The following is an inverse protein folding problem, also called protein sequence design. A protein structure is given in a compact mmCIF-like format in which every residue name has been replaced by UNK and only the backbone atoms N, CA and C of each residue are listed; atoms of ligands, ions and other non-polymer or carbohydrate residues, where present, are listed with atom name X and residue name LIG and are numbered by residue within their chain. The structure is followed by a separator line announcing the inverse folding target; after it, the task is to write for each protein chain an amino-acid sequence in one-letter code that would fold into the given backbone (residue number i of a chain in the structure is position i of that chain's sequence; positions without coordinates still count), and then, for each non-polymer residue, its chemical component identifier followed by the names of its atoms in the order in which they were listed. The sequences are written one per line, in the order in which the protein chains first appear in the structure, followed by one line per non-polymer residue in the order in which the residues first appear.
data_IF_989520118673
#
_entry.id   IF_989520118673
#
_cell.length_a   1.000
_cell.length_b   1.000
_cell.length_c   1.000
_cell.angle_alpha   90.00
_cell.angle_beta   90.00
_cell.angle_gamma   90.00
#
_symmetry.space_group_name_H-M   'P 1'
#
loop_
_entity.id
_entity.type
_entity.pdbx_description
1 polymer ?
#
# COMPACT_ATOMS: atom_id res chain seq x y z
N UNK A 1 22.07 -6.22 42.11
CA UNK A 1 22.08 -7.57 41.62
C UNK A 1 22.36 -6.91 39.77
N UNK A 2 23.25 -7.21 38.58
CA UNK A 2 23.63 -7.02 37.73
C UNK A 2 21.99 -7.24 36.47
N UNK A 3 21.55 -6.73 36.12
CA UNK A 3 20.26 -6.66 35.06
C UNK A 3 20.57 -8.42 33.82
N UNK A 4 20.65 -9.75 34.27
CA UNK A 4 21.06 -10.69 33.05
C UNK A 4 22.01 -11.41 33.86
N UNK A 5 22.04 -11.42 35.13
CA UNK A 5 23.16 -12.07 36.31
C UNK A 5 22.18 -13.47 36.59
N UNK A 6 22.73 -14.70 35.82
CA UNK A 6 22.20 -15.81 35.72
C UNK A 6 22.87 -16.84 36.94
N UNK A 7 23.92 -16.41 38.00
CA UNK A 7 24.03 -17.24 38.88
C UNK A 7 24.79 -18.34 38.50
N UNK A 8 25.66 -18.28 37.67
CA UNK A 8 26.33 -19.24 37.10
C UNK A 8 25.54 -20.62 35.79
N UNK A 9 24.13 -20.20 35.81
CA UNK A 9 23.55 -20.89 35.15
C UNK A 9 23.84 -19.94 33.45
N UNK A 10 23.24 -21.30 32.19
CA UNK A 10 24.19 -21.04 30.83
C UNK A 10 23.19 -19.45 30.66
N UNK A 11 23.54 -18.29 30.40
CA UNK A 11 22.91 -16.98 29.64
C UNK A 11 21.62 -17.22 29.03
N UNK A 12 20.71 -16.81 28.57
CA UNK A 12 19.50 -17.01 28.33
C UNK A 12 19.56 -16.66 26.55
N UNK A 13 20.87 -16.33 26.11
CA UNK A 13 21.36 -16.09 24.40
C UNK A 13 21.98 -17.34 24.25
N UNK A 14 22.45 -17.98 25.08
CA UNK A 14 23.48 -19.09 24.84
C UNK A 14 22.15 -20.70 25.20
N UNK A 15 21.00 -20.06 25.74
CA UNK A 15 20.14 -21.13 25.64
C UNK A 15 19.19 -21.32 24.72
N UNK A 16 19.01 -20.72 24.12
CA UNK A 16 17.86 -19.99 23.05
C UNK A 16 18.62 -20.62 21.73
N UNK A 17 18.30 -21.60 21.06
CA UNK A 17 18.89 -22.26 19.81
C UNK A 17 18.84 -21.13 18.54
N UNK A 18 19.21 -21.62 17.88
CA UNK A 18 19.05 -20.34 16.49
C UNK A 18 17.43 -20.37 15.51
N UNK A 19 16.72 -19.34 16.08
CA UNK A 19 15.56 -18.84 15.54
C UNK A 19 15.58 -18.94 14.12
N UNK A 20 15.85 -19.90 13.28
CA UNK A 20 15.35 -20.00 11.68
C UNK A 20 13.81 -19.80 11.29
N UNK A 21 13.85 -18.56 10.63
CA UNK A 21 12.91 -17.77 10.48
C UNK A 21 12.30 -16.81 11.28
N UNK A 22 12.84 -16.48 12.66
CA UNK A 22 12.37 -15.65 13.59
C UNK A 22 13.14 -13.85 13.08
N UNK A 23 13.98 -14.28 12.58
CA UNK A 23 14.74 -12.92 12.16
C UNK A 23 14.38 -12.64 10.16
N UNK A 24 13.74 -13.45 9.98
CA UNK A 24 13.24 -13.09 8.09
C UNK A 24 12.68 -11.62 8.44
N UNK A 25 12.78 -11.02 7.36
CA UNK A 25 11.81 -9.76 7.61
C UNK A 25 10.10 -10.10 7.39
N UNK A 26 9.92 -10.79 6.92
CA UNK A 26 8.46 -11.64 6.86
C UNK A 26 7.85 -12.14 8.10
N UNK A 27 9.12 -12.59 8.87
CA UNK A 27 8.34 -12.86 10.05
C UNK A 27 7.93 -11.82 11.27
N UNK A 28 8.62 -10.64 10.91
CA UNK A 28 8.27 -9.45 11.79
C UNK A 28 7.04 -9.40 12.33
N UNK A 29 6.81 -8.86 13.94
CA UNK A 29 5.96 -8.60 13.72
C UNK A 29 4.92 -7.49 13.90
N UNK A 30 4.35 -7.11 12.47
CA UNK A 30 4.04 -6.32 12.13
C UNK A 30 3.07 -5.49 12.33
N UNK A 31 1.65 -6.81 13.08
CA UNK A 31 0.50 -6.46 13.63
C UNK A 31 0.20 -4.95 14.81
N UNK A 32 0.54 -4.72 14.92
CA UNK A 32 0.92 -3.28 15.76
C UNK A 32 1.00 -2.59 15.52
N UNK A 33 1.57 -2.34 14.61
CA UNK A 33 2.13 -1.06 13.72
C UNK A 33 1.40 -1.04 12.58
N UNK A 34 0.27 -2.14 11.95
CA UNK A 34 -0.17 -2.12 11.01
C UNK A 34 -1.69 -0.96 11.04
N UNK A 35 -1.72 -0.24 10.13
CA UNK A 35 -3.17 0.38 9.56
C UNK A 35 -3.80 -0.15 9.32
N UNK A 36 -4.77 -0.05 9.78
CA UNK A 36 -5.91 -1.12 9.36
C UNK A 36 -7.23 0.01 8.42
N UNK A 37 -7.05 -0.42 7.21
CA UNK A 37 -7.84 0.51 5.93
C UNK A 37 -8.93 -0.46 5.65
N UNK A 38 -10.31 0.02 5.94
CA UNK A 38 -11.34 -0.83 4.74
C UNK A 38 -11.18 -0.43 3.48
N UNK A 39 -11.52 -1.72 3.21
CA UNK A 39 -11.62 -1.73 1.55
C UNK A 39 -12.86 -1.72 0.80
N UNK A 40 -12.73 -0.12 -0.17
CA UNK A 40 -14.43 0.10 -0.71
C UNK A 40 -13.83 -0.72 -2.75
N UNK A 41 -14.96 -0.67 -2.83
CA UNK A 41 -14.44 -0.97 -4.58
C UNK A 41 -15.37 -0.05 -5.68
N UNK A 42 -14.61 0.17 -6.35
CA UNK A 42 -15.30 1.54 -7.43
C UNK A 42 -16.78 1.05 -7.95
N UNK A 43 -16.69 -0.16 -7.87
CA UNK A 43 -18.23 -0.87 -8.71
C UNK A 43 -19.38 -0.31 -7.76
N UNK A 44 -19.06 -0.81 -6.34
CA UNK A 44 -19.84 0.09 -5.31
C UNK A 44 -20.16 1.53 -5.21
N UNK A 45 -19.61 1.99 -6.01
CA UNK A 45 -20.27 3.66 -6.10
C UNK A 45 -20.65 3.50 -6.76
N UNK A 46 -21.78 2.53 -7.93
CA UNK A 46 -22.66 2.90 -8.27
C UNK A 46 -23.97 3.03 -7.89
N UNK A 47 -24.21 2.60 -6.62
CA UNK A 47 -25.46 2.87 -6.10
C UNK A 47 -25.35 4.52 -5.41
N UNK A 48 -24.31 5.52 -5.56
CA UNK A 48 -24.80 6.90 -5.35
C UNK A 48 -25.15 7.31 -6.77
N UNK A 49 -26.31 8.25 -6.67
CA UNK A 49 -26.18 9.21 -7.29
C UNK A 49 -25.33 10.08 -8.34
N UNK A 50 -25.85 10.36 -9.61
CA UNK A 50 -24.73 11.07 -10.40
C UNK A 50 -24.17 12.54 -10.18
N UNK A 51 -23.47 12.99 -9.54
CA UNK A 51 -22.69 14.17 -9.48
C UNK A 51 -22.57 13.99 -7.38
N UNK A 52 -23.14 12.79 -7.34
CA UNK A 52 -23.13 13.01 -5.51
C UNK A 52 -21.37 13.32 -5.39
N UNK A 53 -21.52 13.45 -4.03
CA UNK A 53 -20.41 13.80 -3.19
C UNK A 53 -20.18 12.42 -2.08
N UNK A 54 -19.29 11.58 -2.78
CA UNK A 54 -18.53 10.19 -1.69
C UNK A 54 -17.93 10.96 -0.52
N UNK A 55 -18.60 10.55 1.25
CA UNK A 55 -17.83 11.10 2.03
C UNK A 55 -17.97 9.53 2.82
N UNK A 56 -17.03 9.39 3.75
CA UNK A 56 -16.41 8.35 4.77
C UNK A 56 -18.47 8.37 5.61
N UNK A 57 -18.80 9.34 5.56
CA UNK A 57 -20.17 9.18 6.22
C UNK A 57 -21.38 8.90 5.40
N UNK A 58 -21.20 9.22 3.80
CA UNK A 58 -22.27 8.46 3.31
C UNK A 58 -21.83 7.53 2.96
N UNK A 59 -21.00 6.59 3.17
CA UNK A 59 -20.46 5.42 2.87
C UNK A 59 -20.78 4.42 3.69
N UNK A 60 -20.96 4.77 5.35
CA UNK A 60 -21.88 4.17 6.43
C UNK A 60 -23.32 4.43 5.98
N UNK A 61 -23.44 5.96 5.78
CA UNK A 61 -25.38 5.51 5.69
C UNK A 61 -25.58 4.59 4.15
N UNK A 62 -25.06 4.47 3.12
CA UNK A 62 -25.17 3.24 2.16
C UNK A 62 -24.95 1.63 2.76
N UNK A 63 -24.34 1.76 4.18
CA UNK A 63 -23.85 0.60 4.80
C UNK A 63 -22.87 -0.19 4.06
N UNK A 64 -21.71 0.69 3.29
CA UNK A 64 -20.79 0.23 2.51
C UNK A 64 -19.57 0.18 3.46
N UNK A 65 -19.84 0.39 4.37
CA UNK A 65 -18.94 0.70 5.94
C UNK A 65 -19.48 0.65 6.79
N UNK A 66 -19.34 -0.29 8.29
CA UNK A 66 -19.67 0.03 9.34
C UNK A 66 -19.22 1.53 10.29
N UNK A 67 -18.18 1.95 10.08
CA UNK A 67 -18.05 3.26 11.03
C UNK A 67 -16.73 3.97 10.32
N UNK A 68 -16.99 5.24 10.59
CA UNK A 68 -15.85 6.27 10.05
C UNK A 68 -14.89 6.09 10.57
N UNK A 69 -14.48 5.37 11.93
CA UNK A 69 -13.11 5.92 12.94
C UNK A 69 -12.23 5.45 12.02
N UNK A 70 -12.24 4.20 11.26
CA UNK A 70 -11.22 3.26 10.38
C UNK A 70 -10.76 3.98 9.05
N UNK A 71 -9.78 4.43 8.26
CA UNK A 71 -9.63 5.31 6.87
C UNK A 71 -10.21 4.40 6.15
N UNK A 72 -10.67 4.51 5.01
CA UNK A 72 -10.63 4.36 3.97
C UNK A 72 -10.19 4.29 2.65
N UNK A 73 -10.18 3.36 1.94
CA UNK A 73 -9.08 2.98 0.83
C UNK A 73 -9.92 2.85 -0.53
N UNK A 74 -10.03 3.65 -1.64
CA UNK A 74 -10.60 3.02 -2.68
C UNK A 74 -9.82 1.98 -3.37
N UNK A 75 -10.83 0.97 -4.25
CA UNK A 75 -9.99 0.06 -4.93
C UNK A 75 -10.57 0.34 -6.46
N UNK A 76 -9.81 -0.27 -7.49
CA UNK A 76 -9.96 -0.39 -8.80
C UNK A 76 -11.07 -1.81 -9.18
N UNK A 77 -12.40 -2.37 -8.06
CA UNK A 77 -12.84 -3.21 -8.50
C UNK A 77 -13.85 -3.26 -9.22
N UNK A 78 -14.30 -3.56 -10.15
CA UNK A 78 -15.26 -2.98 -10.90
C UNK A 78 -15.05 -2.18 -11.71
N UNK A 79 -16.48 -1.71 -12.21
CA UNK A 79 -16.49 0.00 -13.19
C UNK A 79 -17.33 0.99 -12.47
N UNK A 80 -17.14 2.07 -12.82
CA UNK A 80 -18.07 3.52 -13.11
C UNK A 80 -18.54 4.23 -13.89
N UNK A 81 -19.40 4.48 -13.88
CA UNK A 81 -20.17 5.10 -14.90
C UNK A 81 -20.52 6.58 -14.62
N UNK A 82 -20.49 6.50 -13.32
CA UNK A 82 -21.69 8.02 -12.96
C UNK A 82 -20.54 9.13 -12.75
N UNK A 83 -20.53 10.36 -12.87
CA UNK A 83 -19.47 11.25 -12.37
C UNK A 83 -19.66 11.36 -10.56
N UNK A 84 -18.81 11.41 -9.93
CA UNK A 84 -18.67 11.56 -8.63
C UNK A 84 -17.43 12.17 -8.04
N UNK A 85 -17.63 12.77 -6.64
CA UNK A 85 -16.73 13.55 -6.00
C UNK A 85 -16.28 12.45 -5.05
N UNK A 86 -15.41 11.75 -5.16
CA UNK A 86 -14.89 11.14 -3.90
C UNK A 86 -13.86 11.78 -2.96
N UNK A 87 -14.16 11.58 -1.95
CA UNK A 87 -13.22 12.04 -0.70
C UNK A 87 -13.28 11.07 0.44
N UNK A 88 -11.85 10.20 0.14
CA UNK A 88 -11.59 8.90 1.13
C UNK A 88 -9.78 9.51 1.50
N UNK A 89 -9.40 8.25 2.20
CA UNK A 89 -8.43 8.45 2.88
C UNK A 89 -7.33 8.02 2.20
N UNK A 90 -7.24 7.08 1.51
CA UNK A 90 -6.62 6.61 0.39
C UNK A 90 -7.36 6.22 -1.27
N UNK A 91 -6.47 5.64 -2.44
CA UNK A 91 -6.71 5.08 -3.50
C UNK A 91 -5.37 4.83 -3.80
N UNK A 92 -6.40 3.45 -4.65
CA UNK A 92 -5.40 2.82 -5.57
C UNK A 92 -5.06 3.88 -7.35
N UNK A 93 -3.59 3.23 -7.66
CA UNK A 93 -3.90 4.13 -8.92
C UNK A 93 -4.32 3.43 -9.84
N UNK A 94 -5.39 2.27 -9.42
CA UNK A 94 -6.36 1.52 -10.83
C UNK A 94 -7.95 2.48 -10.82
N UNK A 95 -8.23 2.86 -9.32
CA UNK A 95 -9.20 3.04 -9.03
C UNK A 95 -9.42 4.83 -9.44
N UNK A 96 -8.03 5.46 -9.46
CA UNK A 96 -8.11 7.17 -9.73
C UNK A 96 -8.17 6.74 -11.05
N UNK A 97 -7.65 5.95 -12.19
CA UNK A 97 -7.91 6.15 -13.31
C UNK A 97 -9.34 5.76 -13.78
N UNK A 98 -9.92 5.43 -12.98
CA UNK A 98 -11.99 4.57 -13.18
C UNK A 98 -12.35 5.87 -13.18
N UNK A 99 -11.87 6.15 -12.31
CA UNK A 99 -12.64 7.53 -11.56
C UNK A 99 -12.31 8.95 -12.34
N UNK A 100 -10.98 9.22 -12.75
CA UNK A 100 -10.94 10.21 -13.50
C UNK A 100 -11.57 9.73 -15.02
N UNK A 101 -11.80 8.59 -15.35
CA UNK A 101 -11.95 8.26 -16.83
C UNK A 101 -13.59 8.59 -16.98
N UNK A 102 -14.71 8.42 -16.00
CA UNK A 102 -15.83 8.73 -15.69
C UNK A 102 -16.15 10.39 -15.44
N UNK A 103 -15.03 10.85 -15.29
CA UNK A 103 -15.56 12.09 -14.92
C UNK A 103 -15.29 12.38 -13.86
N UNK A 104 -15.03 11.87 -12.94
CA UNK A 104 -15.22 12.02 -11.64
C UNK A 104 -13.82 13.07 -10.51
N UNK A 105 -13.90 13.51 -9.37
CA UNK A 105 -12.69 14.48 -8.86
C UNK A 105 -12.65 13.45 -7.63
N UNK A 106 -11.30 13.64 -7.25
CA UNK A 106 -10.89 13.01 -6.17
C UNK A 106 -10.22 13.88 -5.27
N UNK A 107 -10.57 13.34 -3.81
CA UNK A 107 -10.03 14.52 -3.09
C UNK A 107 -9.54 13.42 -2.06
N UNK A 108 -7.97 13.66 -1.66
CA UNK A 108 -7.78 12.97 -0.34
C UNK A 108 -7.57 13.53 0.77
N UNK A 109 -8.58 12.90 2.10
CA UNK A 109 -8.29 13.39 3.37
C UNK A 109 -6.90 13.48 3.95
N UNK A 110 -6.19 12.41 3.88
CA UNK A 110 -5.00 12.15 4.22
C UNK A 110 -4.22 12.72 3.50
N UNK A 111 -3.38 13.57 3.54
CA UNK A 111 -2.00 14.15 3.14
C UNK A 111 -0.86 12.65 3.25
N UNK A 112 -0.95 11.92 2.06
CA UNK A 112 -0.02 11.12 1.97
C UNK A 112 1.23 11.89 1.37
N UNK A 113 1.89 12.16 2.13
CA UNK A 113 3.78 12.27 2.13
C UNK A 113 4.34 11.23 1.52
N UNK A 114 4.42 11.95 -0.15
CA UNK A 114 4.82 10.92 -0.76
C UNK A 114 6.03 9.97 -0.62
N UNK A 115 6.18 8.75 -0.49
CA UNK A 115 7.24 7.83 0.17
C UNK A 115 8.32 8.13 -1.26
N UNK A 116 9.12 8.84 -0.98
CA UNK A 116 10.59 9.06 -1.91
C UNK A 116 11.10 7.59 -2.31
N UNK A 117 10.24 6.92 -3.35
CA UNK A 117 10.93 5.85 -4.17
C UNK A 117 12.06 5.98 -4.15
N UNK A 118 12.98 4.94 -3.64
CA UNK A 118 14.49 4.75 -3.61
C UNK A 118 14.06 4.92 -4.92
N UNK A 119 15.10 5.90 -5.89
CA UNK A 119 15.16 5.68 -7.61
C UNK A 119 15.83 4.45 -7.72
N UNK A 120 15.29 3.09 -8.33
CA UNK A 120 16.15 2.27 -8.76
C UNK A 120 17.33 2.13 -9.19
N UNK A 121 18.28 1.51 -9.00
CA UNK A 121 19.80 1.79 -9.26
C UNK A 121 19.45 1.89 -10.75
N UNK A 122 20.55 2.39 -11.75
CA UNK A 122 20.50 1.98 -12.64
C UNK A 122 21.09 0.97 -13.37
N UNK A 123 20.53 -0.15 -13.76
CA UNK A 123 20.95 -0.88 -14.49
C UNK A 123 22.68 -0.98 -15.46
N UNK A 124 23.41 -1.69 -14.64
CA UNK A 124 24.48 -1.17 -15.46
C UNK A 124 24.77 -1.70 -16.56
N UNK A 125 25.35 -0.82 -17.28
CA UNK A 125 25.41 -0.09 -19.09
C UNK A 125 25.90 -1.48 -19.27
N UNK A 126 25.05 -2.45 -20.38
CA UNK A 126 25.37 -3.17 -21.26
C UNK A 126 27.16 -2.41 -21.94
N UNK A 127 27.61 -3.41 -21.44
CA UNK A 127 29.01 -3.95 -22.18
C UNK A 127 28.82 -3.33 -23.95
N UNK A 128 30.20 -2.69 -24.31
CA UNK A 128 29.83 -2.88 -25.83
C UNK A 128 30.57 -3.89 -26.64
N UNK A 129 29.59 -4.57 -27.24
CA UNK A 129 30.58 -5.71 -28.19
C UNK A 129 31.28 -5.12 -28.90
N UNK A 130 32.86 -6.20 -29.15
CA UNK A 130 33.79 -5.72 -29.91
C UNK A 130 33.52 -5.93 -31.27
N UNK A 131 33.65 -5.06 -31.77
CA UNK A 131 33.60 -4.57 -33.45
C UNK A 131 34.84 -5.82 -34.44
N UNK A 132 33.98 -6.43 -34.86
CA UNK A 132 35.04 -7.58 -35.59
C UNK A 132 35.83 -6.81 -36.74
N UNK A 133 37.14 -7.41 -36.98
CA UNK A 133 37.82 -6.52 -37.99
C UNK A 133 37.23 -6.46 -39.54
N UNK A 134 37.17 -5.25 -40.34
CA UNK A 134 37.08 -6.10 -41.57
C UNK A 134 37.78 -6.58 -42.39
N UNK A 135 37.74 -7.35 -43.18
CA UNK A 135 39.05 -7.80 -43.64
C UNK A 135 38.77 -7.13 -45.49
N UNK A 136 39.94 -6.12 -45.25
CA UNK A 136 40.31 -6.31 -46.76
C UNK A 136 40.69 -7.33 -47.92
N UNK A 137 39.59 -7.06 -48.38
CA UNK A 137 40.10 -7.34 -50.06
C UNK A 137 39.74 -6.83 -51.35
#
# INVERSE_FOLDING_TARGET
MRVGFAGGQMPIYMRLGKLRGATSKDAMPIGPFRTSTVPVNVGALDRFDDGAEVTPESLVEIGLIKNTKTDVKLLGGGELKKRLTVRVHAISETAYKKVQRAGGKVELLRETTPKKRKAAKPAPAASPEPEAPAEEE
#
